data_IF_159621919824
#
_entry.id   IF_159621919824
#
_cell.length_a   1.000
_cell.length_b   1.000
_cell.length_c   1.000
_cell.angle_alpha   90.00
_cell.angle_beta   90.00
_cell.angle_gamma   90.00
#
_symmetry.space_group_name_H-M   'P 1'
#
loop_
_entity.id
_entity.type
_entity.pdbx_description
1 polymer ?
#
# COMPACT_ATOMS: atom_id res chain seq x y z
N UNK A 1 -18.76 0.90 -18.00
CA UNK A 1 -17.70 0.17 -17.56
C UNK A 1 -17.97 0.40 -16.07
N UNK A 2 -18.49 -0.16 -14.90
CA UNK A 2 -17.85 -0.34 -13.09
C UNK A 2 -16.80 0.48 -13.05
N UNK A 3 -17.39 1.89 -12.27
CA UNK A 3 -16.30 2.30 -11.68
C UNK A 3 -16.01 1.65 -10.00
N UNK A 4 -14.56 1.40 -9.55
CA UNK A 4 -14.41 1.15 -8.08
C UNK A 4 -13.44 2.30 -7.22
N UNK A 5 -13.89 2.54 -6.43
CA UNK A 5 -13.09 3.76 -5.28
C UNK A 5 -12.33 3.32 -4.64
N UNK A 6 -11.24 3.22 -5.08
CA UNK A 6 -9.86 2.95 -4.37
C UNK A 6 -10.30 3.36 -2.92
N UNK A 7 -9.57 2.79 -1.38
CA UNK A 7 -10.01 3.39 -0.32
C UNK A 7 -8.44 3.41 0.47
N UNK A 8 -7.68 2.34 -0.33
CA UNK A 8 -6.63 2.04 0.50
C UNK A 8 -5.84 1.31 -0.63
N UNK A 9 -4.06 1.69 -0.84
CA UNK A 9 -2.99 0.78 -1.36
C UNK A 9 -1.89 0.50 -0.81
N UNK A 10 -1.20 -0.49 -1.17
CA UNK A 10 -0.29 -0.85 -0.89
C UNK A 10 0.93 -1.47 -2.37
N UNK A 11 2.25 -1.60 -2.23
CA UNK A 11 2.89 -1.49 -3.30
C UNK A 11 3.60 -3.11 -2.99
N UNK A 12 3.67 -3.28 -3.97
CA UNK A 12 4.75 -5.27 -4.04
C UNK A 12 5.45 -5.23 -5.07
N UNK A 13 6.63 -5.08 -5.67
CA UNK A 13 7.41 -5.02 -6.71
C UNK A 13 8.04 -6.43 -6.84
N UNK A 14 7.09 -7.25 -8.12
CA UNK A 14 7.85 -9.09 -8.23
C UNK A 14 8.91 -8.75 -9.44
N UNK A 15 9.91 -9.70 -8.98
CA UNK A 15 11.29 -9.52 -9.70
C UNK A 15 11.05 -10.89 -10.59
N UNK A 16 9.85 -11.56 -10.67
CA UNK A 16 9.96 -12.79 -11.35
C UNK A 16 8.73 -12.38 -12.72
N UNK A 17 7.80 -11.27 -12.13
CA UNK A 17 6.69 -11.06 -13.24
C UNK A 17 7.47 -9.83 -14.24
N UNK A 18 8.62 -9.08 -13.03
CA UNK A 18 9.31 -7.73 -13.50
C UNK A 18 8.13 -6.74 -13.84
N UNK A 19 7.18 -6.12 -13.05
CA UNK A 19 5.94 -5.71 -12.28
C UNK A 19 5.84 -5.24 -10.70
N UNK A 20 4.83 -3.83 -10.73
CA UNK A 20 5.14 -3.59 -9.77
C UNK A 20 3.31 -3.69 -9.36
N UNK A 21 3.18 -4.87 -8.44
CA UNK A 21 1.72 -5.14 -8.10
C UNK A 21 1.07 -3.71 -6.94
N UNK A 22 0.28 -3.43 -6.98
CA UNK A 22 -0.81 -2.29 -6.52
C UNK A 22 -2.11 -3.34 -5.83
N UNK A 23 -1.58 -3.69 -5.08
CA UNK A 23 -2.81 -4.23 -3.94
C UNK A 23 -3.50 -3.07 -3.13
N UNK A 24 -4.86 -2.86 -3.82
CA UNK A 24 -5.95 -2.12 -3.28
C UNK A 24 -7.21 -2.65 -2.83
N UNK A 25 -7.86 -1.56 -1.77
CA UNK A 25 -9.23 -2.45 -1.32
C UNK A 25 -10.06 -1.07 -1.71
N UNK A 26 -11.12 -1.77 -2.67
CA UNK A 26 -12.20 -1.20 -3.13
C UNK A 26 -13.65 -2.03 -3.20
N UNK A 27 -14.54 -1.19 -2.36
CA UNK A 27 -15.79 -1.78 -2.36
C UNK A 27 -16.10 -3.40 -1.09
N UNK A 28 -15.06 -3.15 -0.47
CA UNK A 28 -14.66 -3.83 0.68
C UNK A 28 -14.05 -5.37 -0.09
N UNK A 29 -13.68 -5.61 -1.49
CA UNK A 29 -12.93 -6.71 -1.94
C UNK A 29 -11.55 -6.12 -1.93
N UNK A 30 -10.48 -6.75 -1.66
CA UNK A 30 -8.92 -6.33 -2.38
C UNK A 30 -9.15 -6.42 -3.55
N UNK A 31 -8.26 -6.42 -4.33
CA UNK A 31 -7.64 -6.42 -5.40
C UNK A 31 -6.47 -6.23 -5.91
N UNK A 32 -5.61 -6.67 -6.79
CA UNK A 32 -4.21 -7.03 -7.28
C UNK A 32 -4.21 -6.45 -8.36
N UNK A 33 -3.43 -5.20 -8.79
CA UNK A 33 -3.35 -4.52 -9.84
C UNK A 33 -1.91 -4.08 -10.44
N UNK A 34 -1.32 -4.70 -11.69
CA UNK A 34 -0.42 -5.07 -11.91
C UNK A 34 -0.05 -4.04 -12.57
N UNK A 35 1.17 -3.41 -12.79
CA UNK A 35 1.63 -2.10 -13.38
C UNK A 35 2.92 -2.39 -14.05
N UNK A 36 2.80 -2.55 -15.38
CA UNK A 36 4.46 -2.95 -15.99
C UNK A 36 5.35 -1.47 -15.90
N UNK A 37 6.91 -1.73 -16.29
CA UNK A 37 7.36 -0.44 -16.69
C UNK A 37 7.18 0.67 -17.41
N UNK A 38 6.38 -0.06 -18.56
CA UNK A 38 5.95 0.95 -19.50
C UNK A 38 4.88 1.65 -18.88
N UNK A 39 4.07 1.41 -18.15
CA UNK A 39 3.03 1.96 -17.76
C UNK A 39 3.44 3.05 -16.51
N UNK A 40 4.44 2.99 -16.36
CA UNK A 40 5.25 3.64 -14.87
C UNK A 40 6.01 4.80 -16.02
N UNK A 41 6.58 4.85 -17.03
CA UNK A 41 7.19 5.38 -17.79
C UNK A 41 6.20 6.23 -18.47
N UNK A 42 5.36 5.89 -18.59
CA UNK A 42 3.77 6.89 -19.16
C UNK A 42 3.49 8.03 -18.09
N UNK A 43 3.05 7.04 -16.90
CA UNK A 43 2.33 7.98 -15.79
C UNK A 43 3.25 9.10 -15.15
N UNK A 44 4.58 8.42 -14.83
CA UNK A 44 5.41 9.47 -13.73
C UNK A 44 5.56 10.93 -14.21
N UNK A 45 5.85 10.93 -15.65
CA UNK A 45 5.76 12.03 -16.48
C UNK A 45 4.33 13.16 -16.24
N UNK A 46 3.51 12.54 -15.83
CA UNK A 46 2.60 13.47 -15.75
C UNK A 46 2.36 13.44 -14.64
N UNK A 47 2.50 12.81 -13.31
CA UNK A 47 2.25 12.85 -12.30
C UNK A 47 3.24 14.40 -11.97
N UNK A 48 4.82 14.14 -12.50
CA UNK A 48 5.80 14.99 -11.74
C UNK A 48 5.25 16.52 -12.65
N UNK A 49 4.81 16.56 -13.81
CA UNK A 49 3.80 17.76 -14.17
C UNK A 49 2.92 18.48 -12.99
N UNK A 50 2.00 17.76 -13.09
CA UNK A 50 0.72 18.22 -11.84
C UNK A 50 1.01 18.57 -10.52
N UNK A 51 2.32 17.91 -10.07
CA UNK A 51 2.95 18.40 -8.77
C UNK A 51 3.74 19.86 -9.12
N UNK A 52 4.67 20.01 -9.66
CA UNK A 52 4.73 21.12 -10.29
C UNK A 52 3.84 22.39 -10.45
N UNK A 53 2.90 21.94 -10.97
CA UNK A 53 1.91 22.76 -11.26
C UNK A 53 0.72 23.36 -9.67
N UNK A 54 0.75 22.29 -9.02
CA UNK A 54 0.20 22.52 -7.61
C UNK A 54 0.85 23.80 -6.74
N UNK A 55 2.07 23.81 -7.05
CA UNK A 55 2.88 24.26 -5.99
C UNK A 55 3.72 24.21 -5.08
N UNK A 56 3.66 22.20 -5.50
CA UNK A 56 4.32 21.51 -4.51
C UNK A 56 6.15 21.83 -4.16
N UNK A 57 6.55 22.78 -5.32
CA UNK A 57 7.93 23.41 -5.06
C UNK A 57 8.63 24.23 -4.57
N UNK A 58 7.38 24.49 -3.73
CA UNK A 58 7.46 25.74 -2.63
C UNK A 58 8.27 24.60 -1.45
N UNK A 59 9.62 25.42 -0.58
CA UNK A 59 10.13 24.84 0.15
C UNK A 59 9.25 24.44 1.48
N UNK A 60 8.19 25.53 1.75
CA UNK A 60 7.36 24.92 2.75
C UNK A 60 6.53 23.83 2.71
N UNK A 61 6.05 24.08 1.31
CA UNK A 61 4.78 22.11 1.01
C UNK A 61 6.13 20.93 1.11
N UNK A 62 7.19 21.14 0.82
CA UNK A 62 8.20 20.16 1.01
C UNK A 62 8.58 20.00 2.14
N UNK A 63 8.60 21.14 3.21
CA UNK A 63 8.98 20.66 4.53
C UNK A 63 7.58 20.11 5.20
N UNK A 64 6.41 20.17 5.08
CA UNK A 64 5.23 20.23 5.36
C UNK A 64 4.83 18.17 5.49
N UNK A 65 5.41 17.77 4.26
CA UNK A 65 5.25 16.95 3.20
C UNK A 65 6.36 15.69 4.43
N UNK A 66 7.84 16.57 4.65
CA UNK A 66 8.47 15.90 4.70
C UNK A 66 8.66 15.20 6.59
N UNK A 67 8.00 16.42 7.02
CA UNK A 67 7.59 16.63 8.53
C UNK A 67 6.63 15.42 8.88
N UNK A 68 5.49 15.65 8.32
CA UNK A 68 3.97 14.89 7.96
C UNK A 68 4.72 13.31 7.71
N UNK A 69 5.59 13.02 6.64
CA UNK A 69 6.09 11.68 6.81
C UNK A 69 6.82 10.83 8.23
N UNK A 70 7.74 12.35 8.42
CA UNK A 70 8.56 11.58 9.89
C UNK A 70 7.55 11.18 10.72
N UNK A 71 6.68 12.21 11.11
CA UNK A 71 6.00 11.75 12.16
C UNK A 71 5.29 10.64 12.11
N UNK A 72 4.93 10.29 11.22
CA UNK A 72 3.81 8.70 10.69
C UNK A 72 4.92 7.71 10.97
N UNK A 73 6.65 7.90 10.44
CA UNK A 73 7.11 6.91 10.76
C UNK A 73 7.12 6.31 12.08
N UNK A 74 7.37 7.64 13.15
CA UNK A 74 7.33 7.43 14.31
C UNK A 74 6.13 7.04 15.39
N UNK A 75 5.12 7.22 14.88
CA UNK A 75 3.58 7.49 15.14
C UNK A 75 3.11 5.44 14.81
N UNK A 76 3.76 5.01 14.64
CA UNK A 76 3.19 4.07 14.46
C UNK A 76 3.46 2.58 15.19
N UNK A 77 2.54 3.01 16.69
CA UNK A 77 2.29 1.87 17.60
C UNK A 77 0.83 2.51 18.44
N UNK A 78 0.11 2.65 18.03
CA UNK A 78 -1.42 2.70 18.32
C UNK A 78 -2.13 1.94 18.95
N UNK A 79 -1.67 1.07 19.66
CA UNK A 79 -2.74 0.19 20.57
C UNK A 79 -3.71 0.54 20.68
N UNK A 80 -4.16 -0.72 20.21
CA UNK A 80 -6.04 -1.29 19.97
C UNK A 80 -6.15 -0.74 21.84
N UNK A 81 -6.79 -0.40 21.77
CA UNK A 81 -7.17 -0.21 23.27
C UNK A 81 -8.42 -1.64 23.73
N UNK A 82 -7.78 -2.42 24.30
CA UNK A 82 -8.36 -3.82 25.11
C UNK A 82 -9.93 -3.18 25.73
N UNK A 83 -10.96 -3.16 24.97
CA UNK A 83 -12.29 -2.67 26.20
C UNK A 83 -12.56 -3.95 26.83
N UNK A 84 -11.92 -4.52 28.56
CA UNK A 84 -12.42 -5.34 29.25
C UNK A 84 -14.12 -4.96 29.65
N UNK A 85 -14.33 -6.09 29.14
CA UNK A 85 -15.77 -6.14 30.53
C UNK A 85 -16.06 -7.26 30.87
N UNK A 86 -16.00 -7.16 32.14
CA UNK A 86 -15.88 -8.17 33.10
C UNK A 86 -17.42 -8.41 33.53
N UNK A 87 -17.69 -9.64 33.63
CA UNK A 87 -18.65 -10.33 34.75
C UNK A 87 -19.06 -12.03 34.50
N UNK A 88 -19.13 -13.12 34.94
CA UNK A 88 -18.76 -13.49 36.37
C UNK A 88 -19.92 -14.45 36.21
N UNK A 89 -18.96 -15.62 36.95
CA UNK A 89 -20.07 -17.18 37.79
C UNK A 89 -20.59 -17.83 36.97
N UNK A 90 -20.41 -19.07 37.26
CA UNK A 90 -20.44 -20.00 38.96
C UNK A 90 -20.43 -21.58 38.42
N UNK A 91 -19.07 -21.98 38.84
CA UNK A 91 -18.47 -23.47 39.61
C UNK A 91 -19.70 -24.22 38.54
N UNK A 92 -18.41 -25.49 38.33
CA UNK A 92 -19.18 -26.61 39.55
C UNK A 92 -17.98 -27.66 38.87
N UNK A 93 -17.80 -28.73 39.88
CA UNK A 93 -16.22 -29.36 40.68
C UNK A 93 -16.39 -30.61 39.96
N UNK A 94 -15.13 -31.49 39.72
CA UNK A 94 -14.68 -32.59 40.25
C UNK A 94 -13.88 -33.75 38.88
N UNK A 95 -12.63 -33.52 39.56
CA UNK A 95 -11.84 -34.87 39.65
C UNK A 95 -11.47 -35.77 38.25
N UNK A 96 -9.55 -35.30 38.05
CA UNK A 96 -9.16 -36.91 37.57
C UNK A 96 -9.12 -37.36 36.25
N UNK A 97 -7.81 -37.75 35.89
CA UNK A 97 -6.46 -38.00 36.07
C UNK A 97 -6.05 -38.20 34.91
N UNK A 98 -4.48 -38.56 35.00
CA UNK A 98 -3.48 -39.03 33.98
C UNK A 98 -3.43 -38.12 32.35
N UNK A 99 -1.94 -37.88 32.20
CA UNK A 99 -1.21 -38.04 31.20
C UNK A 99 -0.61 -37.12 29.88
N UNK A 100 -0.04 -36.38 30.19
CA UNK A 100 1.48 -36.54 29.03
C UNK A 100 1.19 -35.33 27.78
N UNK A 101 1.92 -34.54 27.36
CA UNK A 101 2.54 -34.06 27.01
C UNK A 101 1.95 -33.45 25.27
N UNK A 102 1.64 -32.55 25.29
CA UNK A 102 0.98 -31.26 24.40
C UNK A 102 1.32 -31.78 22.82
N UNK A 103 0.41 -31.37 22.07
CA UNK A 103 0.02 -31.48 20.50
C UNK A 103 0.58 -30.19 20.55
N UNK A 104 2.15 -30.22 19.04
CA UNK A 104 1.51 -29.12 18.35
C UNK A 104 1.73 -29.48 16.85
N UNK A 105 0.51 -29.65 16.74
CA UNK A 105 -0.25 -29.09 15.02
C UNK A 105 0.67 -28.61 14.44
N UNK A 106 1.54 -28.94 13.55
CA UNK A 106 2.49 -28.13 12.45
C UNK A 106 1.34 -27.44 11.22
N UNK A 107 0.80 -25.98 12.23
CA UNK A 107 0.27 -25.50 11.36
C UNK A 107 0.92 -25.14 9.53
N UNK A 108 1.07 -26.13 8.72
CA UNK A 108 1.54 -26.18 7.66
C UNK A 108 0.64 -24.65 7.29
N UNK A 109 1.30 -23.42 7.05
CA UNK A 109 0.47 -22.44 6.51
C UNK A 109 0.56 -22.72 4.98
N UNK A 110 -1.05 -22.85 5.02
CA UNK A 110 -1.80 -23.97 3.84
C UNK A 110 -2.08 -22.15 3.05
N UNK A 111 -1.15 -22.24 2.07
CA UNK A 111 -1.40 -22.05 0.32
C UNK A 111 -2.70 -21.60 0.18
N UNK A 112 -3.49 -21.18 0.87
CA UNK A 112 -5.16 -21.34 0.15
C UNK A 112 -5.14 -20.38 -1.01
N UNK A 113 -5.06 -20.33 -2.13
CA UNK A 113 -5.76 -19.43 -3.10
C UNK A 113 -5.10 -18.12 -3.85
N UNK A 114 -3.81 -18.19 -3.76
CA UNK A 114 -3.50 -16.86 -5.27
C UNK A 114 -4.21 -17.59 -6.59
N UNK A 115 -5.45 -17.19 -6.41
CA UNK A 115 -6.47 -17.31 -7.72
C UNK A 115 -6.65 -15.52 -7.66
N UNK A 116 -6.14 -14.77 -7.05
CA UNK A 116 -6.39 -13.20 -6.84
C UNK A 116 -6.48 -13.12 -8.25
N UNK A 117 -8.05 -12.50 -8.96
CA UNK A 117 -7.98 -11.96 -10.17
C UNK A 117 -6.92 -10.97 -10.99
N UNK A 118 -6.03 -11.57 -11.81
CA UNK A 118 -5.13 -10.74 -12.79
C UNK A 118 -5.27 -9.73 -13.04
N UNK A 119 -4.75 -8.42 -12.86
CA UNK A 119 -5.47 -7.27 -13.28
C UNK A 119 -4.27 -6.27 -13.55
N UNK A 120 -4.10 -6.80 -14.94
CA UNK A 120 -3.21 -6.02 -15.70
C UNK A 120 -3.40 -4.48 -16.23
N UNK A 121 -2.70 -3.61 -15.52
CA UNK A 121 -3.03 -2.38 -16.25
C UNK A 121 -2.35 -1.68 -17.46
N UNK A 122 -3.35 -1.55 -18.42
CA UNK A 122 -3.13 -1.52 -19.87
C UNK A 122 -3.49 0.45 -20.00
N UNK A 123 -3.94 0.99 -19.90
CA UNK A 123 -4.11 2.61 -20.06
C UNK A 123 -4.52 3.18 -18.18
N UNK A 124 -3.69 4.21 -18.35
CA UNK A 124 -3.85 5.22 -16.88
C UNK A 124 -4.51 6.95 -17.52
N UNK A 125 -5.42 6.74 -17.10
CA UNK A 125 -6.36 8.09 -17.00
C UNK A 125 -6.14 9.19 -16.05
N UNK A 126 -5.39 10.20 -15.98
CA UNK A 126 -5.57 11.27 -15.55
C UNK A 126 -6.24 12.59 -15.34
N UNK A 127 -6.32 12.75 -14.79
CA UNK A 127 -8.07 14.33 -14.62
C UNK A 127 -7.38 14.69 -13.36
N UNK A 128 -7.55 16.24 -13.45
CA UNK A 128 -6.90 16.87 -12.47
C UNK A 128 -7.39 18.14 -11.75
N UNK A 129 -7.85 18.11 -10.75
CA UNK A 129 -8.25 19.60 -10.66
C UNK A 129 -7.72 20.64 -9.68
N UNK A 130 -8.10 21.41 -8.83
CA UNK A 130 -7.05 22.39 -7.86
C UNK A 130 -6.80 21.71 -6.98
N UNK A 131 -7.19 21.07 -6.57
CA UNK A 131 -7.15 20.27 -5.19
C UNK A 131 -7.03 18.67 -5.27
N UNK A 132 -7.00 18.26 -6.19
CA UNK A 132 -7.03 16.42 -6.43
C UNK A 132 -6.39 16.16 -7.51
N UNK A 133 -5.77 14.92 -7.51
CA UNK A 133 -5.57 14.06 -8.47
C UNK A 133 -6.59 12.99 -8.72
N UNK A 134 -7.25 12.50 -9.64
CA UNK A 134 -8.10 11.74 -10.19
C UNK A 134 -7.37 10.78 -11.19
N UNK A 135 -6.84 9.68 -10.76
CA UNK A 135 -6.62 8.92 -11.65
C UNK A 135 -7.46 7.67 -12.07
N UNK A 136 -7.46 6.95 -13.09
CA UNK A 136 -8.05 5.84 -13.67
C UNK A 136 -7.53 4.67 -14.40
N UNK A 137 -7.08 3.97 -13.80
CA UNK A 137 -6.98 2.63 -13.99
C UNK A 137 -7.75 1.76 -14.68
N UNK A 138 -7.12 1.13 -15.89
CA UNK A 138 -7.97 0.02 -16.59
C UNK A 138 -7.11 -0.73 -17.25
N UNK A 139 -8.05 -1.92 -17.66
CA UNK A 139 -7.32 -3.11 -18.47
C UNK A 139 -8.06 -3.38 -19.59
N UNK A 140 -7.63 -3.72 -20.64
CA UNK A 140 -8.42 -3.73 -21.90
C UNK A 140 -8.96 -5.55 -22.17
N UNK A 141 -8.73 -6.01 -20.93
CA UNK A 141 -9.24 -7.43 -20.89
C UNK A 141 -10.18 -7.67 -19.80
N UNK A 142 -10.78 -6.57 -18.99
CA UNK A 142 -11.38 -6.71 -17.91
C UNK A 142 -12.30 -5.21 -17.59
N UNK A 143 -13.64 -5.33 -17.46
CA UNK A 143 -14.79 -4.53 -17.52
C UNK A 143 -15.19 -3.57 -16.36
N UNK A 144 -13.60 -3.56 -15.36
CA UNK A 144 -13.91 -3.00 -14.39
C UNK A 144 -12.94 -1.73 -14.65
N UNK A 145 -12.97 -0.71 -13.93
CA UNK A 145 -11.93 0.72 -13.28
C UNK A 145 -11.52 0.89 -12.11
N UNK A 146 -10.39 0.94 -11.67
CA UNK A 146 -10.24 1.61 -10.49
C UNK A 146 -10.03 3.03 -10.23
N UNK A 147 -10.47 3.66 -9.54
CA UNK A 147 -10.10 5.18 -9.52
C UNK A 147 -9.39 5.56 -8.13
N UNK A 148 -8.53 6.24 -8.66
CA UNK A 148 -7.38 7.01 -7.03
C UNK A 148 -7.52 8.21 -7.12
N UNK A 149 -8.98 8.80 -6.04
CA UNK A 149 -8.91 9.90 -5.92
C UNK A 149 -8.18 10.87 -4.72
N UNK A 150 -6.98 11.03 -5.24
CA UNK A 150 -6.46 11.85 -4.13
C UNK A 150 -5.66 13.15 -3.61
N UNK A 151 -5.29 13.58 -2.36
CA UNK A 151 -4.93 15.08 -2.41
C UNK A 151 -3.55 14.83 -2.98
N UNK A 152 -3.36 16.60 -2.92
CA UNK A 152 -1.89 16.59 -3.27
C UNK A 152 -0.87 15.51 -1.91
N UNK A 153 -1.23 15.89 -0.93
CA UNK A 153 -0.51 15.25 0.22
C UNK A 153 -1.01 13.30 0.23
N UNK A 154 -1.64 13.05 -0.50
CA UNK A 154 -2.13 11.46 -0.68
C UNK A 154 -1.20 10.89 -1.81
N UNK A 155 -1.15 11.63 -2.76
CA UNK A 155 -0.50 11.51 -3.73
C UNK A 155 1.10 11.85 -3.75
N UNK A 156 1.61 12.53 -3.25
CA UNK A 156 3.24 12.16 -2.54
C UNK A 156 3.48 11.04 -1.69
N UNK A 157 2.82 10.81 -0.89
CA UNK A 157 2.16 9.34 0.03
C UNK A 157 2.46 8.06 -1.23
N UNK A 158 1.57 8.30 -2.26
CA UNK A 158 1.53 7.17 -3.36
C UNK A 158 3.16 6.98 -3.91
N UNK A 159 3.27 8.27 -4.48
CA UNK A 159 4.53 8.55 -5.08
C UNK A 159 5.93 8.13 -4.47
N UNK A 160 6.02 8.49 -2.96
CA UNK A 160 7.09 7.48 -2.05
C UNK A 160 7.14 6.43 -1.92
N UNK A 161 5.96 5.59 -1.80
CA UNK A 161 5.79 4.29 -1.33
C UNK A 161 5.92 3.52 -2.55
N UNK A 162 5.25 3.79 -4.18
CA UNK A 162 6.25 3.45 -5.65
C UNK A 162 7.98 3.55 -5.40
N UNK A 163 8.08 4.63 -5.13
CA UNK A 163 9.34 4.67 -5.71
C UNK A 163 10.14 3.73 -4.54
N UNK A 164 10.05 3.62 -3.40
CA UNK A 164 10.84 2.36 -2.47
C UNK A 164 10.40 1.37 -2.46
N UNK A 165 8.98 0.95 -3.34
CA UNK A 165 9.02 -0.80 -4.19
C UNK A 165 9.80 -1.00 -4.69
N UNK A 166 9.87 0.13 -5.67
CA UNK A 166 11.28 0.00 -6.77
C UNK A 166 12.67 0.69 -6.37
N UNK A 167 12.92 0.25 -5.21
CA UNK A 167 14.36 0.80 -4.60
C UNK A 167 15.56 -0.12 -5.32
N UNK A 168 14.71 -1.47 -5.23
CA UNK A 168 16.28 -2.82 -6.01
C UNK A 168 15.97 -3.28 -7.25
N UNK A 169 15.49 -2.34 -7.74
CA UNK A 169 15.00 -2.72 -9.57
C UNK A 169 15.89 -1.96 -10.01
N UNK A 170 16.17 -2.26 -11.20
CA UNK A 170 17.14 -1.66 -12.77
C UNK A 170 16.05 -1.08 -13.39
N UNK A 171 14.88 -0.42 -13.07
CA UNK A 171 14.15 0.32 -13.65
C UNK A 171 14.21 1.84 -13.27
N UNK A 172 14.98 2.61 -14.48
CA UNK A 172 15.13 3.38 -14.97
C UNK A 172 14.01 4.43 -15.07
N UNK A 173 13.26 4.76 -14.13
CA UNK A 173 12.13 5.70 -13.87
C UNK A 173 12.65 7.22 -13.52
N UNK A 174 12.19 8.57 -14.30
CA UNK A 174 12.43 9.59 -14.48
C UNK A 174 11.56 10.27 -12.93
N UNK A 175 12.23 10.24 -11.68
CA UNK A 175 11.58 10.81 -10.51
C UNK A 175 11.57 11.87 -10.44
N UNK A 176 10.43 12.69 -9.63
CA UNK A 176 10.67 14.10 -9.31
C UNK A 176 11.55 14.23 -8.58
N UNK A 177 12.64 15.56 -8.89
CA UNK A 177 13.68 15.79 -7.82
C UNK A 177 13.48 16.40 -6.21
N UNK A 178 12.08 16.95 -6.06
CA UNK A 178 11.83 16.65 -4.55
C UNK A 178 12.03 15.30 -3.60
N UNK A 179 11.53 14.43 -4.63
CA UNK A 179 10.98 13.20 -4.21
C UNK A 179 12.88 12.17 -3.74
N UNK A 180 13.70 12.38 -2.44
CA UNK A 180 14.46 11.65 -2.27
C UNK A 180 14.23 10.40 -2.34
N UNK A 181 15.48 9.75 -2.31
CA UNK A 181 15.84 7.95 -1.45
C UNK A 181 15.69 8.17 -0.06
N UNK A 182 14.65 7.57 0.40
CA UNK A 182 14.81 7.21 1.55
C UNK A 182 15.98 6.08 1.87
N UNK A 183 16.76 6.89 2.16
CA UNK A 183 18.57 5.82 2.18
C UNK A 183 17.84 5.37 3.91
N UNK A 184 18.29 4.08 4.23
CA UNK A 184 17.37 3.08 5.60
C UNK A 184 18.59 3.34 5.98
N UNK A 185 19.88 4.51 6.31
CA UNK A 185 20.65 4.89 7.61
C UNK A 185 20.57 4.65 8.17
N UNK A 186 19.72 4.47 8.65
CA UNK A 186 19.20 5.19 10.11
C UNK A 186 18.08 4.19 10.95
N UNK A 187 16.88 3.16 10.17
CA UNK A 187 15.86 2.74 10.84
C UNK A 187 16.45 1.29 11.11
N UNK A 188 16.47 0.50 12.35
CA UNK A 188 17.10 -1.34 12.81
C UNK A 188 17.14 -1.93 11.81
N UNK A 189 17.07 -2.23 11.29
CA UNK A 189 17.13 -3.82 10.60
C UNK A 189 16.23 -4.54 11.45
N UNK A 190 15.18 -5.13 10.95
CA UNK A 190 14.65 -6.08 12.06
C UNK A 190 13.15 -5.31 12.94
N UNK A 191 11.88 -4.97 12.01
CA UNK A 191 10.15 -5.31 12.34
C UNK A 191 9.77 -6.20 11.79
N UNK A 192 9.94 -7.60 11.91
CA UNK A 192 8.55 -8.42 11.56
C UNK A 192 7.60 -8.32 12.35
N UNK A 193 6.48 -8.14 11.41
CA UNK A 193 5.52 -7.85 12.62
C UNK A 193 4.75 -9.55 12.29
N UNK A 194 4.80 -10.25 13.04
CA UNK A 194 3.79 -11.48 13.16
C UNK A 194 3.08 -11.03 14.16
N UNK A 195 1.90 -11.25 14.28
CA UNK A 195 0.78 -11.07 15.43
C UNK A 195 0.90 -10.18 16.24
#
# INVERSE_FOLDING_TARGET
MPELMVKNVAFNYSSVEDRVCLRCLADEASYDLWLTHRMLHQLLPELTKWFSRSGFETAQTQDFIRSTLLQRSLSGSRSIVEKKTTQAGVANKACSDESGVSEKTGHEMRNDNQSGYFWLCTKANLTFNDQRLRMKLESEFKDQSFIFSMTLLEASHFLMALRNSLKNTDWSCQWPAWLPLVEEDGLPKGTSFLH
#
